data_IF_331579810645
#
_entry.id   IF_331579810645
#
_cell.length_a   1.000
_cell.length_b   1.000
_cell.length_c   1.000
_cell.angle_alpha   90.00
_cell.angle_beta   90.00
_cell.angle_gamma   90.00
#
_symmetry.space_group_name_H-M   'P 1'
#
loop_
_entity.id
_entity.type
_entity.pdbx_description
1 polymer ?
#
# COMPACT_ATOMS: atom_id res chain seq x y z
N UNK A 1 49.13 41.88 29.12
CA UNK A 1 49.51 40.21 29.36
C UNK A 1 48.26 39.46 30.08
N UNK A 2 47.54 40.11 30.20
CA UNK A 2 46.24 39.46 31.15
C UNK A 2 45.74 38.32 30.95
N UNK A 3 45.08 37.97 29.48
CA UNK A 3 44.31 37.75 28.63
C UNK A 3 44.19 36.11 28.50
N UNK A 4 45.43 35.80 29.11
CA UNK A 4 46.13 34.08 28.57
C UNK A 4 45.38 33.07 30.35
N UNK A 5 45.14 33.86 31.23
CA UNK A 5 44.86 33.02 32.35
C UNK A 5 43.59 32.46 32.18
N UNK A 6 42.31 33.40 31.61
CA UNK A 6 41.19 32.40 31.89
C UNK A 6 40.76 31.57 30.69
N UNK A 7 41.69 31.54 29.61
CA UNK A 7 41.83 30.98 28.37
C UNK A 7 41.78 28.91 29.14
N UNK A 8 42.78 28.50 29.96
CA UNK A 8 43.01 27.50 30.50
C UNK A 8 41.61 26.83 31.10
N UNK A 9 40.91 27.47 31.80
CA UNK A 9 40.13 26.78 32.93
C UNK A 9 39.25 26.31 32.28
N UNK A 10 38.61 26.97 31.16
CA UNK A 10 37.74 26.54 30.38
C UNK A 10 37.77 25.31 29.53
N UNK A 11 39.08 24.46 29.47
CA UNK A 11 38.83 23.45 28.47
C UNK A 11 39.08 22.70 29.42
N UNK A 12 38.92 22.06 30.59
CA UNK A 12 38.96 21.32 31.44
C UNK A 12 37.63 20.60 31.64
N UNK A 13 36.34 20.91 31.07
CA UNK A 13 35.08 21.02 31.26
C UNK A 13 34.50 21.02 29.65
N UNK A 14 35.08 20.53 29.02
CA UNK A 14 34.64 19.14 27.99
C UNK A 14 34.04 18.38 27.81
N UNK A 15 32.87 17.52 28.55
CA UNK A 15 32.08 16.75 28.31
C UNK A 15 31.26 16.36 27.02
N UNK A 16 32.33 16.04 26.24
CA UNK A 16 32.00 15.19 24.83
C UNK A 16 31.42 13.38 25.54
N UNK A 17 29.90 13.53 26.17
CA UNK A 17 29.64 12.74 26.17
C UNK A 17 28.58 12.36 25.52
N UNK A 18 29.46 11.23 25.04
CA UNK A 18 29.17 10.64 23.49
C UNK A 18 27.92 9.44 23.59
N UNK A 19 26.92 9.04 23.46
CA UNK A 19 26.27 7.80 22.69
C UNK A 19 26.65 6.64 23.55
N UNK A 20 26.36 5.97 24.72
CA UNK A 20 26.51 5.22 25.37
C UNK A 20 25.75 3.90 25.03
N UNK A 21 26.22 2.35 24.60
CA UNK A 21 26.26 1.41 24.58
C UNK A 21 24.31 1.04 25.01
N UNK A 22 24.60 1.76 26.61
CA UNK A 22 22.86 1.32 27.06
C UNK A 22 21.77 2.42 26.43
N UNK A 23 22.45 3.46 25.67
CA UNK A 23 21.44 4.19 24.92
C UNK A 23 20.72 3.69 23.73
N UNK A 24 22.12 3.00 22.74
CA UNK A 24 21.42 2.56 21.68
C UNK A 24 20.57 1.18 21.93
N UNK A 25 21.18 0.52 23.53
CA UNK A 25 19.53 -0.78 23.78
C UNK A 25 18.18 0.24 23.80
N UNK A 26 17.99 0.77 24.81
CA UNK A 26 16.93 1.05 25.29
C UNK A 26 16.11 1.92 23.74
N UNK A 27 16.98 2.61 22.50
CA UNK A 27 16.54 2.76 21.38
C UNK A 27 15.98 1.63 20.63
N UNK A 28 16.47 0.60 20.10
CA UNK A 28 16.47 -0.61 19.82
C UNK A 28 15.14 -1.29 20.60
N UNK A 29 14.88 -1.42 21.06
CA UNK A 29 14.08 -2.13 22.46
C UNK A 29 12.27 -1.42 22.26
N UNK A 30 12.65 0.55 21.84
CA UNK A 30 11.70 0.83 21.84
C UNK A 30 11.26 0.94 20.40
N UNK A 31 11.86 1.04 19.38
CA UNK A 31 11.97 0.59 18.38
C UNK A 31 11.13 -0.71 18.01
N UNK A 32 11.45 -1.93 18.42
CA UNK A 32 11.13 -3.04 18.40
C UNK A 32 9.51 -3.49 18.66
N UNK A 33 9.04 -2.59 20.12
CA UNK A 33 7.62 -2.24 20.50
C UNK A 33 6.70 -1.44 19.36
N UNK A 34 7.46 -0.69 18.68
CA UNK A 34 6.56 0.08 17.54
C UNK A 34 6.58 -0.54 16.35
N UNK A 35 7.75 -1.28 16.17
CA UNK A 35 7.52 -2.46 14.85
C UNK A 35 6.14 -3.27 14.77
N UNK A 36 6.36 -3.43 15.75
CA UNK A 36 4.60 -4.87 16.44
C UNK A 36 3.69 -4.05 16.22
N UNK A 37 3.12 -3.11 16.22
CA UNK A 37 2.11 -2.30 16.20
C UNK A 37 1.76 -1.93 14.98
N UNK A 38 3.23 -1.74 14.20
CA UNK A 38 2.85 -1.31 12.81
C UNK A 38 2.49 -1.38 11.82
N UNK A 39 3.38 -3.22 11.60
CA UNK A 39 3.06 -4.22 10.63
C UNK A 39 1.81 -4.27 10.55
N UNK A 40 0.87 -4.73 12.03
CA UNK A 40 -0.28 -5.37 11.56
C UNK A 40 -1.65 -4.24 10.85
N UNK A 41 -0.90 -2.89 11.31
CA UNK A 41 -2.04 -2.22 11.30
C UNK A 41 -1.76 -1.71 9.09
N UNK A 42 -0.15 -1.59 9.12
CA UNK A 42 -0.16 -1.82 7.80
C UNK A 42 -0.73 -2.64 6.62
N UNK A 43 -0.67 -3.92 6.73
CA UNK A 43 -1.04 -5.36 6.58
C UNK A 43 -2.53 -4.90 6.79
N UNK A 44 -2.87 -4.49 7.57
CA UNK A 44 -5.06 -4.36 7.46
C UNK A 44 -5.17 -3.57 5.97
N UNK A 45 -4.71 -2.45 6.56
CA UNK A 45 -4.99 -1.40 5.72
C UNK A 45 -4.35 -1.72 4.07
N UNK A 46 -3.68 -2.37 3.84
CA UNK A 46 -3.33 -3.03 2.33
C UNK A 46 -4.15 -3.82 1.61
N UNK A 47 -4.67 -4.67 2.45
CA UNK A 47 -5.93 -5.40 2.20
C UNK A 47 -7.32 -4.86 2.21
N UNK A 48 -7.65 -3.83 2.70
CA UNK A 48 -8.68 -2.89 2.63
C UNK A 48 -8.54 -1.85 1.12
N UNK A 49 -7.57 -1.57 0.72
CA UNK A 49 -7.12 -0.60 -0.48
C UNK A 49 -7.31 -1.55 -1.37
N UNK A 50 -7.01 -3.26 -0.74
CA UNK A 50 -6.75 -4.06 -2.69
C UNK A 50 -8.65 -4.11 -2.81
N UNK A 51 -9.67 -4.31 -1.77
CA UNK A 51 -10.96 -4.74 -2.07
C UNK A 51 -11.53 -3.76 -2.40
N UNK A 52 -11.29 -2.10 -2.10
CA UNK A 52 -11.70 -1.24 -2.32
C UNK A 52 -11.38 -0.91 -4.21
N UNK A 53 -9.95 -1.27 -3.93
CA UNK A 53 -9.48 -1.66 -5.81
C UNK A 53 -10.41 -2.23 -6.47
N UNK A 54 -10.77 -3.37 -5.98
CA UNK A 54 -10.81 -4.56 -6.75
C UNK A 54 -12.59 -4.01 -7.05
N UNK A 55 -13.78 -3.44 -6.25
CA UNK A 55 -14.76 -2.83 -6.22
C UNK A 55 -14.77 -2.01 -7.42
N UNK A 56 -13.71 -1.25 -7.42
CA UNK A 56 -13.68 0.08 -8.52
C UNK A 56 -13.17 -0.56 -9.71
N UNK A 57 -12.46 -1.78 -9.78
CA UNK A 57 -11.94 -2.40 -11.10
C UNK A 57 -13.62 -3.30 -11.50
N UNK A 58 -14.32 -4.00 -10.63
CA UNK A 58 -15.78 -4.33 -11.28
C UNK A 58 -16.46 -3.48 -11.96
N UNK A 59 -16.64 -1.82 -11.21
CA UNK A 59 -17.19 -1.18 -11.10
C UNK A 59 -17.08 -0.48 -13.20
N UNK A 60 -15.87 -0.18 -13.17
CA UNK A 60 -14.87 -0.12 -14.54
C UNK A 60 -15.40 -1.37 -15.43
N UNK A 61 -15.25 -2.67 -14.87
CA UNK A 61 -15.81 -3.92 -16.01
C UNK A 61 -16.90 -3.81 -16.51
N UNK A 62 -18.15 -3.28 -15.49
CA UNK A 62 -19.47 -3.22 -15.54
C UNK A 62 -19.51 -1.88 -17.14
N UNK A 63 -19.14 -1.03 -16.54
CA UNK A 63 -19.06 0.00 -17.86
C UNK A 63 -18.42 -0.34 -19.04
N UNK A 64 -17.78 -1.46 -19.13
CA UNK A 64 -17.10 -2.07 -19.70
C UNK A 64 -18.67 -3.09 -20.98
N UNK A 65 -19.21 -3.73 -19.96
CA UNK A 65 -20.01 -4.67 -20.38
C UNK A 65 -21.33 -3.55 -20.65
N UNK A 66 -21.31 -2.48 -20.28
CA UNK A 66 -22.77 -2.29 -21.08
C UNK A 66 -22.26 -0.99 -22.24
N UNK A 67 -20.90 -1.07 -22.95
CA UNK A 67 -20.40 -0.46 -23.78
C UNK A 67 -20.48 -1.56 -24.70
N UNK A 68 -20.49 -2.91 -24.66
CA UNK A 68 -20.45 -3.89 -25.45
C UNK A 68 -22.07 -4.00 -25.81
N UNK A 69 -22.64 -4.03 -24.75
CA UNK A 69 -24.14 -3.96 -25.01
C UNK A 69 -24.51 -2.90 -26.05
N UNK A 70 -24.01 -2.01 -25.78
CA UNK A 70 -24.74 -0.80 -26.96
C UNK A 70 -24.05 -0.76 -28.00
N UNK A 71 -22.86 -1.57 -28.42
CA UNK A 71 -22.28 -2.01 -29.49
C UNK A 71 -23.10 -3.59 -30.41
N UNK A 72 -23.37 -4.33 -29.54
CA UNK A 72 -23.55 -5.93 -30.09
C UNK A 72 -24.91 -5.95 -29.91
N UNK A 73 -25.74 -5.39 -29.32
CA UNK A 73 -27.27 -5.18 -28.76
C UNK A 73 -27.23 -6.52 -27.51
N UNK A 74 -26.30 -6.55 -27.02
CA UNK A 74 -26.47 -8.06 -26.12
C UNK A 74 -25.82 -7.57 -25.06
N UNK A 75 -25.67 -8.62 -24.32
CA UNK A 75 -24.61 -8.45 -22.63
C UNK A 75 -23.57 -9.69 -23.08
N UNK A 76 -22.72 -9.32 -22.71
CA UNK A 76 -21.36 -10.55 -22.82
C UNK A 76 -21.65 -11.26 -22.46
N UNK A 77 -20.84 -12.83 -22.92
CA UNK A 77 -21.54 -14.11 -21.98
C UNK A 77 -20.36 -14.21 -20.94
N UNK A 78 -18.87 -13.97 -21.55
CA UNK A 78 -18.06 -14.33 -20.53
C UNK A 78 -17.14 -12.78 -20.68
N UNK A 79 -16.77 -13.12 -19.80
CA UNK A 79 -15.17 -11.59 -19.56
C UNK A 79 -14.57 -11.56 -20.94
N UNK A 80 -14.18 -13.14 -21.49
CA UNK A 80 -13.03 -12.72 -22.55
C UNK A 80 -13.69 -12.25 -23.75
N UNK A 81 -15.22 -12.08 -23.71
CA UNK A 81 -16.09 -11.51 -25.02
C UNK A 81 -15.69 -9.85 -24.95
N UNK A 82 -15.31 -9.50 -23.95
CA UNK A 82 -14.74 -8.09 -24.04
C UNK A 82 -13.29 -7.65 -24.06
N UNK A 83 -12.25 -8.55 -24.83
CA UNK A 83 -10.89 -8.81 -24.42
C UNK A 83 -10.59 -9.37 -26.23
N UNK A 84 -9.74 -8.38 -27.07
CA UNK A 84 -9.50 -7.24 -26.37
C UNK A 84 -9.70 -6.11 -26.49
N UNK A 85 -11.15 -5.68 -27.17
CA UNK A 85 -11.43 -4.50 -27.44
C UNK A 85 -12.21 -4.02 -26.40
N UNK A 86 -12.52 -3.86 -25.19
CA UNK A 86 -13.03 -3.28 -24.27
C UNK A 86 -12.18 -3.66 -22.95
N UNK A 87 -11.47 -4.55 -22.98
CA UNK A 87 -10.28 -4.69 -22.25
C UNK A 87 -8.96 -5.24 -22.21
N UNK A 88 -8.38 -5.55 -21.26
CA UNK A 88 -7.01 -5.90 -21.58
C UNK A 88 -6.77 -7.07 -20.45
N UNK A 89 -6.09 -8.40 -20.81
CA UNK A 89 -5.95 -9.20 -19.90
C UNK A 89 -5.40 -9.14 -18.31
N UNK A 90 -4.98 -8.12 -18.50
CA UNK A 90 -4.83 -7.90 -16.62
C UNK A 90 -6.12 -7.47 -16.42
N UNK A 91 -6.87 -6.77 -16.59
CA UNK A 91 -7.91 -6.18 -16.22
C UNK A 91 -9.58 -7.47 -15.77
N UNK A 92 -8.99 -8.25 -16.40
CA UNK A 92 -9.91 -9.64 -15.70
C UNK A 92 -9.81 -9.83 -14.09
N UNK A 93 -9.03 -9.32 -13.49
CA UNK A 93 -8.26 -10.16 -12.26
C UNK A 93 -7.99 -9.05 -11.32
N UNK A 94 -8.53 -9.15 -10.39
CA UNK A 94 -8.52 -7.95 -8.98
C UNK A 94 -6.84 -8.22 -8.64
N UNK A 95 -6.21 -6.83 -7.79
CA UNK A 95 -4.67 -7.43 -6.99
C UNK A 95 -4.77 -7.92 -6.12
N UNK A 96 -6.02 -8.56 -5.25
CA UNK A 96 -5.95 -9.33 -4.22
C UNK A 96 -6.25 -10.75 -4.93
N UNK A 97 -6.24 -11.14 -6.30
CA UNK A 97 -6.55 -12.29 -6.87
C UNK A 97 -7.27 -12.99 -7.26
N UNK A 98 -8.76 -11.99 -6.57
CA UNK A 98 -10.06 -12.16 -6.98
C UNK A 98 -10.11 -12.10 -8.53
N UNK A 99 -10.99 -13.02 -9.47
CA UNK A 99 -11.07 -13.45 -10.71
C UNK A 99 -12.67 -12.62 -10.81
N UNK A 100 -12.62 -11.74 -11.94
CA UNK A 100 -13.79 -11.12 -12.80
C UNK A 100 -14.52 -11.72 -13.46
N UNK A 101 -15.67 -12.23 -12.91
CA UNK A 101 -16.43 -12.89 -14.26
C UNK A 101 -17.85 -12.65 -14.66
N UNK A 102 -18.64 -12.50 -15.23
CA UNK A 102 -19.87 -11.99 -15.31
C UNK A 102 -21.03 -12.96 -15.17
N UNK A 103 -22.09 -12.76 -14.37
CA UNK A 103 -23.58 -13.45 -13.86
C UNK A 103 -24.30 -12.86 -14.49
N UNK A 104 -25.40 -13.09 -15.21
CA UNK A 104 -26.35 -12.29 -15.88
C UNK A 104 -26.46 -10.87 -16.18
N UNK A 105 -25.21 -10.82 -17.04
CA UNK A 105 -24.96 -9.65 -17.72
C UNK A 105 -24.29 -8.93 -16.45
N UNK A 106 -23.89 -9.01 -15.07
CA UNK A 106 -22.86 -8.05 -14.28
C UNK A 106 -21.94 -8.54 -14.43
N UNK A 107 -20.76 -7.91 -14.06
CA UNK A 107 -19.31 -8.08 -13.46
C UNK A 107 -19.76 -8.38 -11.86
N UNK A 108 -19.28 -9.62 -11.73
CA UNK A 108 -18.63 -10.01 -10.24
C UNK A 108 -17.58 -10.31 -10.00
N UNK A 109 -16.80 -10.24 -9.06
CA UNK A 109 -15.30 -10.71 -8.14
C UNK A 109 -15.94 -11.65 -7.86
N UNK A 110 -15.23 -13.23 -7.97
CA UNK A 110 -15.31 -13.96 -6.97
C UNK A 110 -13.74 -14.17 -6.78
N UNK A 111 -13.44 -14.81 -5.54
CA UNK A 111 -12.52 -15.34 -4.69
C UNK A 111 -12.28 -16.82 -4.85
#
# INVERSE_FOLDING_TARGET
>A
MINKLTVGLKKLFRNDDGFTLIEMLLVLLVISVLIIVIIPNIAKQSDNVQDTGCKAQVKMVQGQIEAYKLQNGTAPVSIQALVPDFLKENQTKCKNGNVINIVGGEAVAES
#
